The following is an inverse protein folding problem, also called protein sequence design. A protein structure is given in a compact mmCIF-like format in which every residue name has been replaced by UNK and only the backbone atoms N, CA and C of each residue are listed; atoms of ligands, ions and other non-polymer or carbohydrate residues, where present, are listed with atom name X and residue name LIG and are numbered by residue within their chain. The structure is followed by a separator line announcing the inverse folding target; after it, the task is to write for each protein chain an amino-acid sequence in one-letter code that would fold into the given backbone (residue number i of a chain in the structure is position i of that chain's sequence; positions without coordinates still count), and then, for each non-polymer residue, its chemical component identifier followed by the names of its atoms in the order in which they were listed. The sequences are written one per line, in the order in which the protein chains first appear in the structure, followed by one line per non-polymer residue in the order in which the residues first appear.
data_IF_367869969285
#
_entry.id   IF_367869969285
#
_cell.length_a   1.000
_cell.length_b   1.000
_cell.length_c   1.000
_cell.angle_alpha   90.00
_cell.angle_beta   90.00
_cell.angle_gamma   90.00
#
_symmetry.space_group_name_H-M   'P 1'
#
loop_
_entity.id
_entity.type
_entity.pdbx_description
1 polymer ?
#
# COMPACT_ATOMS: atom_id res chain seq x y z
N UNK A 1 13.28 -8.61 -10.10
CA UNK A 1 12.77 -8.67 -11.82
C UNK A 1 10.96 -8.41 -11.70
N UNK A 2 10.71 -6.70 -11.88
CA UNK A 2 9.49 -6.22 -11.59
C UNK A 2 8.71 -6.67 -12.60
N UNK A 3 7.54 -7.29 -12.31
CA UNK A 3 6.34 -7.10 -13.79
C UNK A 3 6.24 -5.52 -14.33
N UNK A 4 5.95 -5.44 -15.17
CA UNK A 4 5.79 -4.00 -16.06
C UNK A 4 4.61 -3.53 -15.35
N UNK A 5 4.68 -2.27 -15.29
CA UNK A 5 4.01 -1.26 -14.70
C UNK A 5 2.41 -1.48 -15.11
N UNK A 6 2.09 -2.02 -16.14
CA UNK A 6 0.53 -2.48 -16.57
C UNK A 6 0.57 -3.65 -15.75
N UNK A 7 1.33 -4.89 -15.52
CA UNK A 7 0.62 -6.00 -15.31
C UNK A 7 0.27 -5.36 -13.86
N UNK A 8 0.79 -5.02 -13.19
CA UNK A 8 0.55 -4.63 -11.97
C UNK A 8 -0.72 -4.15 -11.63
N UNK A 9 -1.12 -2.74 -12.15
CA UNK A 9 -2.30 -2.00 -12.41
C UNK A 9 -2.99 -3.16 -12.58
N UNK A 10 -3.04 -3.83 -13.68
CA UNK A 10 -4.33 -4.96 -13.73
C UNK A 10 -4.45 -5.85 -12.79
N UNK A 11 -3.55 -6.45 -12.40
CA UNK A 11 -3.62 -7.08 -10.65
C UNK A 11 -4.16 -6.54 -9.89
N UNK A 12 -4.04 -4.98 -9.73
CA UNK A 12 -4.90 -4.34 -8.46
C UNK A 12 -6.27 -4.29 -9.18
N UNK A 13 -6.25 -4.36 -10.54
CA UNK A 13 -7.95 -4.22 -11.20
C UNK A 13 -9.06 -5.18 -10.53
N UNK A 14 -8.37 -6.54 -10.53
CA UNK A 14 -8.49 -7.78 -10.72
C UNK A 14 -8.60 -8.10 -9.34
N UNK A 15 -8.18 -7.71 -8.00
CA UNK A 15 -8.12 -7.43 -6.75
C UNK A 15 -9.33 -6.64 -6.55
N UNK A 16 -9.40 -5.68 -6.94
CA UNK A 16 -10.23 -4.50 -6.56
C UNK A 16 -12.25 -5.38 -6.88
N UNK A 17 -12.13 -6.20 -8.41
CA UNK A 17 -13.14 -6.68 -8.95
C UNK A 17 -13.45 -7.78 -7.76
N UNK A 18 -12.71 -8.86 -7.36
CA UNK A 18 -12.47 -10.33 -6.73
C UNK A 18 -13.47 -9.66 -5.03
N UNK A 19 -12.75 -8.33 -4.78
CA UNK A 19 -13.29 -8.14 -3.19
C UNK A 19 -14.61 -7.26 -3.43
N UNK A 20 -15.13 -6.54 -4.62
CA UNK A 20 -16.23 -6.44 -5.00
C UNK A 20 -17.04 -7.22 -4.90
N UNK A 21 -16.92 -8.50 -4.83
CA UNK A 21 -17.44 -9.95 -5.65
C UNK A 21 -18.15 -10.24 -3.99
N UNK A 22 -17.31 -9.84 -2.96
CA UNK A 22 -17.78 -10.49 -1.73
C UNK A 22 -16.55 -11.91 -1.26
N UNK A 23 -15.37 -11.42 -2.27
CA UNK A 23 -14.27 -12.71 -1.86
C UNK A 23 -13.49 -12.26 -0.95
N UNK A 24 -13.26 -12.69 0.33
CA UNK A 24 -12.06 -12.23 0.90
C UNK A 24 -10.89 -12.53 0.79
N UNK A 25 -10.07 -11.47 0.88
CA UNK A 25 -8.50 -11.52 0.14
C UNK A 25 -7.50 -11.21 1.49
N UNK A 26 -6.89 -12.01 1.62
CA UNK A 26 -5.00 -11.68 2.33
C UNK A 26 -4.60 -11.70 1.30
N UNK A 27 -3.82 -10.41 1.54
CA UNK A 27 -3.13 -9.73 0.28
C UNK A 27 -1.34 -9.26 1.09
N UNK A 28 -0.33 -9.70 0.61
CA UNK A 28 0.93 -9.56 0.98
C UNK A 28 1.59 -9.02 0.71
N UNK A 29 2.30 -7.46 0.22
CA UNK A 29 2.85 -6.70 -0.52
C UNK A 29 3.68 -6.09 -0.23
N UNK A 30 4.71 -5.83 -0.85
CA UNK A 30 5.91 -4.85 -0.62
C UNK A 30 5.64 -3.49 -1.51
N UNK A 31 4.89 -3.27 -2.21
CA UNK A 31 4.51 -2.20 -2.91
C UNK A 31 3.26 -1.39 -1.68
N UNK A 32 3.49 -1.08 -0.68
CA UNK A 32 2.89 -0.37 -0.02
C UNK A 32 1.49 0.84 0.09
N UNK A 33 1.75 1.26 -0.69
CA UNK A 33 0.89 2.39 -1.17
C UNK A 33 -0.26 1.93 -2.19
N UNK A 34 0.11 0.44 -3.25
CA UNK A 34 -1.30 0.32 -4.14
C UNK A 34 -2.32 -0.76 -3.25
N UNK A 35 -1.22 -1.83 -2.08
CA UNK A 35 -2.18 -2.52 -1.36
C UNK A 35 -2.76 -1.45 -0.42
N UNK A 36 -2.55 -0.64 0.31
CA UNK A 36 -3.21 0.27 1.07
C UNK A 36 -4.44 0.79 0.31
N UNK A 37 -4.40 1.24 -0.91
CA UNK A 37 -5.26 2.11 -1.51
C UNK A 37 -6.63 0.69 -1.92
N UNK A 38 -6.43 -0.50 -1.59
CA UNK A 38 -7.68 -1.42 -1.98
C UNK A 38 -8.34 -2.37 -0.74
N UNK A 39 -7.12 -1.82 0.31
CA UNK A 39 -7.41 -2.86 1.58
C UNK A 39 -8.65 -2.08 2.63
N UNK A 40 -9.15 -2.90 3.00
CA UNK A 40 -10.10 -2.47 4.33
C UNK A 40 -9.57 -2.17 5.34
N UNK A 41 -8.43 -3.36 5.30
CA UNK A 41 -7.90 -3.19 7.01
C UNK A 41 -6.28 -3.56 6.55
N UNK A 42 -5.64 -2.98 7.05
CA UNK A 42 -4.10 -3.37 6.92
C UNK A 42 -3.38 -3.30 8.43
N UNK A 43 -1.80 -4.48 8.18
CA UNK A 43 -1.19 -4.41 9.06
C UNK A 43 0.14 -4.10 8.80
N UNK A 44 1.24 -3.50 9.52
CA UNK A 44 2.66 -3.31 8.85
C UNK A 44 3.34 -4.23 9.81
N UNK A 45 3.98 -5.27 9.32
CA UNK A 45 5.03 -6.43 9.76
C UNK A 45 6.40 -5.63 9.67
N UNK A 46 6.72 -5.79 10.79
CA UNK A 46 8.62 -5.74 10.98
C UNK A 46 9.03 -6.57 11.69
N UNK A 47 10.34 -7.10 11.47
CA UNK A 47 11.08 -7.73 12.14
C UNK A 47 10.16 -9.13 13.33
N UNK A 48 9.10 -9.08 12.66
CA UNK A 48 8.32 -10.29 13.25
C UNK A 48 7.24 -9.66 13.95
N UNK A 49 7.13 -8.45 14.00
CA UNK A 49 6.13 -7.47 14.97
C UNK A 49 5.39 -6.51 14.37
N UNK A 50 4.26 -6.82 14.74
CA UNK A 50 2.77 -5.81 13.96
C UNK A 50 2.86 -4.38 14.42
N UNK A 51 3.63 -3.35 13.77
CA UNK A 51 4.15 -2.17 14.22
C UNK A 51 3.07 -0.94 14.13
N UNK A 52 1.99 -1.32 12.75
CA UNK A 52 1.06 -0.50 12.73
C UNK A 52 0.08 -0.86 12.37
N UNK A 53 -1.44 -0.60 12.51
CA UNK A 53 -2.54 -1.24 12.16
C UNK A 53 -3.68 -0.38 11.40
N UNK A 54 -4.62 -0.47 10.86
CA UNK A 54 -5.85 -0.03 10.64
C UNK A 54 -6.70 0.27 9.67
N UNK A 55 -7.25 0.52 9.10
CA UNK A 55 -7.60 0.94 7.48
C UNK A 55 -7.09 1.18 6.92
N UNK A 56 -6.82 1.13 5.67
CA UNK A 56 -5.79 1.22 4.58
C UNK A 56 -6.13 2.56 4.30
N UNK A 57 -7.04 3.14 4.20
CA UNK A 57 -7.46 4.67 4.20
C UNK A 57 -6.32 5.37 5.41
N UNK A 58 -7.00 5.24 6.79
CA UNK A 58 -6.03 5.94 7.32
C UNK A 58 -4.56 5.44 7.35
N UNK A 59 -4.08 4.45 7.01
CA UNK A 59 -2.41 4.88 6.70
C UNK A 59 -2.26 4.87 5.84
N UNK A 60 -2.66 5.13 4.78
CA UNK A 60 -2.48 6.21 3.60
C UNK A 60 -2.23 7.68 3.64
N UNK A 61 -3.01 8.20 5.14
CA UNK A 61 -3.36 9.12 5.37
C UNK A 61 -2.21 9.30 6.66
N UNK A 62 -1.85 8.54 7.35
CA UNK A 62 -0.89 8.49 8.27
C UNK A 62 0.48 9.33 7.78
N UNK A 63 1.23 10.36 8.29
CA UNK A 63 2.64 10.69 8.43
C UNK A 63 3.93 9.28 8.92
N UNK A 64 3.38 8.89 9.58
CA UNK A 64 4.50 7.60 9.73
C UNK A 64 4.54 6.76 8.47
N UNK A 65 3.40 6.36 8.48
CA UNK A 65 3.55 5.45 7.21
C UNK A 65 4.10 5.75 6.17
N UNK A 66 3.54 7.18 5.77
CA UNK A 66 4.28 7.80 4.36
C UNK A 66 5.46 7.95 4.33
N UNK A 67 6.40 8.70 6.19
CA UNK A 67 7.57 8.53 5.87
C UNK A 67 8.78 6.95 5.71
N UNK A 68 7.78 6.37 6.20
CA UNK A 68 8.07 4.98 6.42
C UNK A 68 8.25 3.96 5.12
N UNK A 69 7.28 3.95 4.36
CA UNK A 69 6.59 2.94 3.37
C UNK A 69 6.42 3.52 1.67
N UNK A 70 6.03 4.72 1.87
CA UNK A 70 5.14 5.13 0.56
C UNK A 70 6.18 6.41 -0.06
N UNK A 71 7.36 6.75 0.72
CA UNK A 71 8.30 7.78 0.37
C UNK A 71 8.01 9.21 0.42
N UNK A 72 8.92 10.20 0.49
CA UNK A 72 9.11 11.66 0.69
C UNK A 72 8.23 12.53 -0.67
N UNK A 73 7.23 12.87 -0.22
CA UNK A 73 6.36 13.79 -0.69
C UNK A 73 7.27 15.25 -0.57
N UNK A 74 7.48 15.31 -1.87
CA UNK A 74 9.06 16.94 -1.89
C UNK A 74 9.67 16.99 -1.07
N UNK A 75 11.12 17.02 -1.31
CA UNK A 75 12.29 17.95 -1.18
C UNK A 75 12.34 18.87 -2.36
N UNK A 76 11.69 19.82 -2.36
CA UNK A 76 11.81 20.89 -3.14
C UNK A 76 13.41 21.15 -3.19
N UNK A 77 14.18 21.36 -4.77
CA UNK A 77 15.28 21.25 -4.88
C UNK A 77 15.74 22.66 -4.20
N UNK A 78 17.13 22.40 -3.94
CA UNK A 78 18.23 23.53 -3.26
C UNK A 78 18.27 24.66 -3.88
N UNK A 79 17.95 25.73 -3.51
CA UNK A 79 18.25 27.04 -4.12
C UNK A 79 19.72 27.40 -4.15
N UNK A 80 20.69 27.06 -4.52
CA UNK A 80 21.81 27.56 -5.17
C UNK A 80 22.23 27.39 -6.23
#
# INVERSE_FOLDING_TARGET
LGLAPLIVAEIFRIVRRLKSSGMTILLVEQMAHQALAVSDRAYVLETGQITLEGSGRELLTSESVKQAYLGKVGKTPPSS
#
